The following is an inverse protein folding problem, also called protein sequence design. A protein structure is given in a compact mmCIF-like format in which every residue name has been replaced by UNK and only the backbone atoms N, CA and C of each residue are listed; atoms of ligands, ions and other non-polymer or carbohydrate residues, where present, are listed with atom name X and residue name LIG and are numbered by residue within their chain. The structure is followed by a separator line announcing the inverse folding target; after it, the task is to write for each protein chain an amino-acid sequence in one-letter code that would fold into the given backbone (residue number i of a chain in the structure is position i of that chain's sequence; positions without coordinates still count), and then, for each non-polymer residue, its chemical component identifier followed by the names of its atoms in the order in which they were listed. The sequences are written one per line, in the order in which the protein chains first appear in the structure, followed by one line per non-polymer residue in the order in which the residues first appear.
data_IF_961637533137
#
_entry.id   IF_961637533137
#
_cell.length_a   1.000
_cell.length_b   1.000
_cell.length_c   1.000
_cell.angle_alpha   90.00
_cell.angle_beta   90.00
_cell.angle_gamma   90.00
#
_symmetry.space_group_name_H-M   'P 1'
#
loop_
_entity.id
_entity.type
_entity.pdbx_description
1 polymer ?
#
# COMPACT_ATOMS: atom_id res chain seq x y z
N UNK A 1 9.56 7.16 17.92
CA UNK A 1 10.42 6.29 16.55
C UNK A 1 10.13 7.47 15.71
N UNK A 2 11.17 7.96 15.19
CA UNK A 2 11.74 8.97 13.61
C UNK A 2 10.61 8.26 12.58
N UNK A 3 9.59 9.69 12.10
CA UNK A 3 8.61 9.20 11.50
C UNK A 3 9.67 8.52 9.50
N UNK A 4 11.01 8.99 9.82
CA UNK A 4 12.12 8.21 8.49
C UNK A 4 11.63 6.57 8.88
N UNK A 5 11.70 5.97 9.47
CA UNK A 5 10.95 4.77 10.22
C UNK A 5 9.84 4.14 9.19
N UNK A 6 9.01 4.94 8.96
CA UNK A 6 7.37 4.05 8.41
C UNK A 6 7.56 4.27 7.16
N UNK A 7 8.42 4.53 6.06
CA UNK A 7 8.14 3.94 4.90
C UNK A 7 9.04 2.64 4.90
N UNK A 8 10.50 2.36 5.29
CA UNK A 8 11.17 1.51 5.84
C UNK A 8 10.17 0.38 6.24
N UNK A 9 9.28 0.50 7.57
CA UNK A 9 7.97 -0.84 7.67
C UNK A 9 6.66 -1.16 6.68
N UNK A 10 6.52 0.12 6.52
CA UNK A 10 5.18 0.21 5.32
C UNK A 10 5.88 -0.97 4.46
N UNK A 11 6.58 -0.38 3.65
CA UNK A 11 7.33 -1.08 2.57
C UNK A 11 7.64 -2.75 2.87
N UNK A 12 8.13 -2.82 3.97
CA UNK A 12 8.46 -4.14 4.57
C UNK A 12 6.88 -5.05 4.57
N UNK A 13 6.10 -4.21 4.61
CA UNK A 13 4.68 -5.33 5.02
C UNK A 13 4.87 -5.47 3.90
N UNK A 14 4.53 -4.92 2.74
CA UNK A 14 3.89 -5.61 1.26
C UNK A 14 4.79 -6.50 0.37
N UNK A 15 6.67 -6.67 1.01
CA UNK A 15 7.30 -7.82 1.02
C UNK A 15 7.41 -8.85 2.03
N UNK A 16 5.93 -9.04 3.31
CA UNK A 16 6.75 -10.12 4.00
C UNK A 16 5.45 -11.54 3.34
N UNK A 17 6.58 -12.86 3.59
CA UNK A 17 5.99 -13.63 2.99
C UNK A 17 5.06 -14.65 4.07
N UNK A 18 5.62 -14.69 4.77
CA UNK A 18 5.01 -15.64 5.95
C UNK A 18 3.82 -14.89 6.47
N UNK A 19 3.15 -15.66 6.68
CA UNK A 19 1.37 -15.49 6.82
C UNK A 19 1.63 -14.69 8.65
N UNK A 20 1.89 -15.03 9.46
CA UNK A 20 1.76 -14.88 10.67
C UNK A 20 2.56 -13.63 11.21
N UNK A 21 3.87 -13.51 10.69
CA UNK A 21 4.58 -12.20 10.60
C UNK A 21 4.03 -10.78 9.98
N UNK A 22 3.28 -11.26 8.88
CA UNK A 22 2.72 -10.10 8.09
C UNK A 22 1.67 -9.93 8.97
N UNK A 23 0.65 -10.90 9.65
CA UNK A 23 -0.44 -10.45 10.46
C UNK A 23 0.61 -9.71 11.24
N UNK A 24 1.00 -9.68 12.48
CA UNK A 24 1.64 -8.90 13.28
C UNK A 24 2.28 -7.45 12.43
N UNK A 25 3.14 -7.43 11.64
CA UNK A 25 3.12 -6.25 11.05
C UNK A 25 1.93 -5.34 10.61
N UNK A 26 0.71 -5.95 10.01
CA UNK A 26 -0.42 -5.09 10.02
C UNK A 26 -0.99 -4.87 11.80
N UNK A 27 -0.64 -5.17 12.41
CA UNK A 27 -1.14 -4.78 13.99
C UNK A 27 -0.64 -4.12 14.58
N UNK A 28 0.55 -3.76 13.89
CA UNK A 28 1.92 -3.01 14.62
C UNK A 28 1.82 -1.72 13.80
N UNK A 29 1.48 -1.48 12.28
CA UNK A 29 1.45 -0.35 11.92
C UNK A 29 0.14 0.10 11.52
N UNK A 30 -1.40 -0.97 11.53
CA UNK A 30 -2.39 0.39 11.41
C UNK A 30 -3.26 0.02 12.52
N UNK A 31 -4.14 0.82 12.77
CA UNK A 31 -5.13 1.15 13.75
C UNK A 31 -6.26 -0.52 13.78
N UNK A 32 -7.05 -0.77 14.41
CA UNK A 32 -7.80 -2.15 14.77
C UNK A 32 -8.85 -1.27 13.38
N UNK A 33 -9.18 -0.59 13.69
CA UNK A 33 -10.44 0.17 12.30
C UNK A 33 -9.59 0.82 10.92
N UNK A 34 -8.56 0.37 10.74
CA UNK A 34 -7.91 1.18 10.00
C UNK A 34 -7.67 0.33 8.40
N UNK A 35 -7.91 1.62 7.66
CA UNK A 35 -8.39 0.88 5.98
C UNK A 35 -6.89 1.70 5.52
N UNK A 36 -7.15 1.06 4.07
CA UNK A 36 -6.57 1.07 2.54
C UNK A 36 -7.66 1.71 2.02
N UNK A 37 -7.43 2.68 0.87
CA UNK A 37 -8.47 2.84 -0.09
C UNK A 37 -7.27 2.83 -1.47
N UNK A 38 -7.50 2.32 -2.22
CA UNK A 38 -7.16 2.08 -3.85
C UNK A 38 -8.11 2.87 -4.66
N UNK A 39 -7.17 4.66 -4.55
CA UNK A 39 -7.93 5.68 -5.28
C UNK A 39 -8.15 5.23 -6.61
N UNK A 40 -7.09 5.19 -7.19
CA UNK A 40 -7.15 4.37 -8.73
C UNK A 40 -7.65 3.08 -8.88
N UNK A 41 -8.58 2.78 -8.98
CA UNK A 41 -9.39 1.31 -9.42
C UNK A 41 -8.76 0.52 -10.58
N UNK A 42 -8.29 -0.66 -10.60
CA UNK A 42 -8.11 -1.22 -12.13
C UNK A 42 -8.71 -0.80 -13.18
N UNK A 43 -8.39 -0.82 -14.52
CA UNK A 43 -8.65 -0.63 -15.61
C UNK A 43 -10.40 -1.52 -15.25
N UNK A 44 -10.41 -2.69 -15.22
CA UNK A 44 -11.57 -3.55 -15.42
C UNK A 44 -12.82 -2.99 -14.80
N UNK A 45 -12.06 -2.54 -13.48
CA UNK A 45 -13.46 -1.96 -12.56
C UNK A 45 -13.81 -0.84 -13.07
N UNK A 46 -12.77 0.01 -13.55
CA UNK A 46 -13.35 1.52 -14.01
C UNK A 46 -13.95 1.18 -14.82
N UNK A 47 -13.95 0.16 -16.26
CA UNK A 47 -14.92 0.35 -17.52
C UNK A 47 -16.16 -0.85 -16.89
N UNK A 48 -16.34 -0.91 -15.93
CA UNK A 48 -17.80 -2.13 -15.43
C UNK A 48 -19.02 -0.76 -15.02
N UNK A 49 -17.67 0.15 -14.08
CA UNK A 49 -18.50 1.18 -13.53
C UNK A 49 -18.62 1.84 -14.44
N UNK A 50 -18.34 3.00 -15.61
CA UNK A 50 -18.80 3.55 -16.71
C UNK A 50 -19.65 3.17 -17.48
N UNK A 51 -19.78 1.36 -17.79
CA UNK A 51 -20.95 0.76 -18.76
C UNK A 51 -22.19 0.84 -17.35
N UNK A 52 -21.56 1.15 -16.70
CA UNK A 52 -23.33 1.60 -15.98
C UNK A 52 -23.76 2.96 -15.69
N UNK A 53 -22.63 3.69 -16.36
CA UNK A 53 -22.75 5.70 -16.24
C UNK A 53 -22.51 6.09 -14.91
N UNK A 54 -21.30 5.36 -13.66
CA UNK A 54 -21.31 5.72 -12.77
C UNK A 54 -19.92 6.15 -12.70
N UNK A 55 -19.19 7.26 -11.89
CA UNK A 55 -17.87 7.25 -11.52
C UNK A 55 -17.24 6.35 -10.57
N UNK A 56 -16.36 5.64 -11.03
CA UNK A 56 -15.82 4.45 -10.75
C UNK A 56 -15.24 4.79 -9.11
N UNK A 57 -15.59 4.26 -8.20
CA UNK A 57 -15.24 4.75 -7.08
C UNK A 57 -14.17 4.10 -6.27
N UNK A 58 -12.90 4.58 -5.38
CA UNK A 58 -12.24 4.20 -4.88
C UNK A 58 -12.62 2.63 -4.54
N UNK A 59 -11.57 1.58 -4.39
CA UNK A 59 -11.81 0.34 -3.74
C UNK A 59 -11.08 0.61 -2.18
N UNK A 60 -12.09 0.03 -1.14
CA UNK A 60 -11.32 -0.47 0.30
C UNK A 60 -11.75 -1.30 0.75
N UNK A 61 -10.43 -1.61 1.94
CA UNK A 61 -10.44 -2.91 2.65
C UNK A 61 -10.09 -1.92 3.91
N UNK A 62 -11.16 -2.55 4.90
CA UNK A 62 -11.04 -1.96 6.42
C UNK A 62 -10.76 -3.48 7.59
N UNK A 63 -10.13 -2.97 8.48
CA UNK A 63 -9.60 -3.55 9.39
C UNK A 63 -8.73 -4.61 9.31
N UNK A 64 -8.09 -5.35 10.59
CA UNK A 64 -6.93 -6.15 10.38
C UNK A 64 -7.30 -7.37 8.82
N UNK A 65 -8.21 -8.09 9.25
CA UNK A 65 -8.54 -9.42 8.43
C UNK A 65 -8.29 -8.98 6.79
N UNK A 66 -9.18 -8.26 6.61
CA UNK A 66 -9.16 -7.14 5.41
C UNK A 66 -7.96 -7.08 4.61
N UNK A 67 -6.83 -6.05 5.50
CA UNK A 67 -5.69 -5.89 5.03
C UNK A 67 -5.01 -7.11 5.32
N UNK A 68 -4.73 -7.95 5.92
CA UNK A 68 -3.97 -9.61 5.58
C UNK A 68 -4.58 -9.98 4.07
N UNK A 69 -5.63 -10.06 3.94
CA UNK A 69 -6.45 -10.78 2.23
C UNK A 69 -5.46 -9.74 1.25
N UNK A 70 -5.92 -8.81 1.50
CA UNK A 70 -5.40 -7.68 1.04
C UNK A 70 -3.62 -7.95 0.33
N UNK A 71 -2.92 -7.49 0.83
CA UNK A 71 -1.36 -7.72 1.53
C UNK A 71 -1.02 -9.27 1.07
N UNK A 72 -1.52 -10.06 1.26
CA UNK A 72 -1.21 -11.80 1.09
C UNK A 72 -1.96 -11.67 -0.37
N UNK A 73 -2.76 -10.93 -1.20
CA UNK A 73 -2.86 -10.87 -2.58
C UNK A 73 -2.01 -10.28 -3.44
N UNK A 74 -1.87 -9.50 -2.82
CA UNK A 74 -0.34 -8.55 -3.49
C UNK A 74 0.70 -8.94 -3.76
N UNK A 75 1.38 -10.01 -2.47
CA UNK A 75 2.65 -10.66 -2.75
C UNK A 75 2.00 -11.68 -3.39
N UNK A 76 0.95 -12.48 -3.14
CA UNK A 76 0.92 -13.69 -4.32
C UNK A 76 1.09 -13.28 -5.97
N UNK A 77 0.40 -12.26 -6.30
CA UNK A 77 0.13 -11.64 -7.60
C UNK A 77 2.12 -10.91 -8.10
N UNK A 78 2.74 -10.36 -6.97
CA UNK A 78 3.58 -9.69 -7.95
C UNK A 78 5.09 -9.42 -7.14
N UNK A 79 5.26 -11.38 -6.31
CA UNK A 79 6.54 -11.20 -5.32
C UNK A 79 6.64 -12.54 -5.12
N UNK A 80 5.63 -13.46 -5.38
CA UNK A 80 5.50 -15.14 -5.08
C UNK A 80 6.19 -15.49 -6.40
N UNK A 81 7.18 -15.26 -7.14
CA UNK A 81 7.67 -15.97 -8.35
C UNK A 81 9.14 -15.44 -8.02
N UNK A 82 9.53 -14.78 -7.08
CA UNK A 82 10.89 -13.63 -6.33
C UNK A 82 11.59 -13.22 -7.21
N UNK A 83 10.76 -13.12 -8.43
CA UNK A 83 11.53 -12.10 -9.64
C UNK A 83 11.03 -10.38 -9.02
N UNK A 84 10.51 -10.32 -8.21
CA UNK A 84 10.41 -8.48 -7.85
C UNK A 84 10.20 -8.47 -6.59
N UNK A 85 10.08 -7.50 -6.24
CA UNK A 85 10.60 -6.65 -4.76
C UNK A 85 10.01 -5.05 -4.45
N UNK A 86 9.30 -4.75 -3.88
CA UNK A 86 8.98 -3.37 -3.73
C UNK A 86 9.23 -2.98 -2.42
N UNK A 87 10.35 -1.84 -3.07
CA UNK A 87 11.14 -0.51 -2.44
C UNK A 87 10.53 0.81 -2.21
N UNK A 88 10.95 1.63 -1.30
CA UNK A 88 10.96 3.08 -1.07
C UNK A 88 11.22 3.89 -1.89
N UNK A 89 11.06 4.75 -2.59
CA UNK A 89 11.65 5.90 -3.21
C UNK A 89 11.61 6.86 -2.98
N UNK A 90 12.35 6.72 -2.07
CA UNK A 90 13.40 8.22 -1.15
C UNK A 90 12.63 7.92 0.25
N UNK A 91 12.99 8.66 0.87
CA UNK A 91 12.91 8.80 2.50
C UNK A 91 10.89 9.64 2.64
N UNK A 92 10.44 9.14 3.48
CA UNK A 92 9.29 9.61 3.59
C UNK A 92 8.98 10.88 4.31
N UNK A 93 7.84 11.69 3.47
CA UNK A 93 7.37 12.97 3.39
C UNK A 93 6.70 13.38 4.58
N UNK A 94 6.78 14.04 5.04
CA UNK A 94 6.15 14.64 6.76
C UNK A 94 4.87 15.67 5.83
N UNK A 95 3.97 15.45 5.88
CA UNK A 95 2.60 16.32 5.82
C UNK A 95 2.32 17.47 6.93
N UNK A 96 1.32 18.16 6.52
CA UNK A 96 0.17 18.61 7.99
C UNK A 96 -0.59 17.64 7.95
N UNK A 97 -1.08 17.79 8.97
CA UNK A 97 -2.32 17.05 9.87
C UNK A 97 -2.08 16.31 9.86
N UNK A 98 -1.09 15.57 10.54
CA UNK A 98 -0.28 14.14 11.07
C UNK A 98 -0.70 12.71 9.76
N UNK A 99 -0.22 13.22 8.66
CA UNK A 99 0.01 12.91 7.35
C UNK A 99 1.46 12.48 6.82
N UNK A 100 1.62 11.23 5.76
CA UNK A 100 2.97 10.90 5.22
C UNK A 100 3.14 10.66 4.18
N UNK A 101 3.78 10.72 3.27
CA UNK A 101 3.51 10.59 2.20
C UNK A 101 4.77 9.42 1.91
N UNK A 102 4.72 8.36 0.91
CA UNK A 102 5.20 7.24 0.90
C UNK A 102 5.46 6.77 -0.50
N UNK A 103 6.53 7.48 -1.30
CA UNK A 103 6.21 6.85 -2.45
C UNK A 103 7.26 5.43 -2.30
N UNK A 104 6.93 4.68 -3.70
CA UNK A 104 7.25 2.98 -4.08
C UNK A 104 7.32 2.77 -5.58
N UNK A 105 8.08 1.81 -5.37
CA UNK A 105 8.50 1.16 -7.11
C UNK A 105 8.49 -0.22 -6.19
N UNK A 106 8.42 -0.84 -7.91
CA UNK A 106 8.21 -2.24 -7.65
C UNK A 106 9.38 -3.11 -8.70
N UNK A 107 10.13 -3.53 -7.85
CA UNK A 107 11.69 -3.55 -9.11
C UNK A 107 12.14 -4.95 -8.91
N UNK A 108 12.28 -5.45 -10.53
CA UNK A 108 13.04 -7.00 -10.62
C UNK A 108 14.48 -6.60 -9.58
N UNK A 109 14.40 -7.90 -9.04
CA UNK A 109 15.79 -8.47 -8.17
C UNK A 109 17.09 -8.36 -8.80
N UNK A 110 16.87 -8.90 -10.23
CA UNK A 110 18.28 -9.16 -11.04
C UNK A 110 18.81 -7.71 -11.24
N UNK A 111 18.35 -7.04 -11.46
CA UNK A 111 19.34 -5.53 -12.19
C UNK A 111 18.39 -4.22 -11.36
N UNK A 112 17.46 -4.35 -10.79
CA UNK A 112 17.03 -3.31 -9.74
C UNK A 112 15.66 -2.60 -11.46
N UNK A 113 15.83 -2.76 -12.11
CA UNK A 113 14.27 -1.85 -12.99
C UNK A 113 13.35 -1.74 -12.65
N UNK A 114 12.64 -0.47 -12.82
CA UNK A 114 11.47 -0.65 -12.07
C UNK A 114 10.34 -1.03 -13.03
N UNK A 115 9.42 -2.01 -12.77
CA UNK A 115 8.27 -1.97 -13.52
C UNK A 115 7.04 -1.77 -12.85
N UNK A 116 6.97 -0.76 -11.99
CA UNK A 116 5.77 -0.19 -11.35
C UNK A 116 5.85 1.09 -10.46
N UNK A 117 5.43 1.79 -9.94
CA UNK A 117 4.96 2.31 -8.74
C UNK A 117 4.17 3.25 -8.02
N UNK A 118 3.95 4.01 -7.40
CA UNK A 118 2.75 4.39 -6.50
C UNK A 118 3.23 5.79 -5.65
N UNK A 119 2.28 5.99 -5.19
CA UNK A 119 2.27 6.91 -3.78
C UNK A 119 1.28 6.63 -3.07
N UNK A 120 1.72 6.38 -1.69
CA UNK A 120 0.60 6.17 -0.43
C UNK A 120 0.94 7.74 0.11
N UNK A 121 -0.32 7.88 0.85
CA UNK A 121 -1.05 8.85 1.70
C UNK A 121 -1.26 8.77 2.83
N UNK A 122 -0.59 8.42 3.91
CA UNK A 122 -0.89 7.72 5.41
C UNK A 122 -1.04 8.71 6.22
N UNK A 123 -2.27 8.86 6.88
CA UNK A 123 -3.06 9.30 8.07
C UNK A 123 -2.79 8.81 8.97
N UNK A 124 -1.98 9.24 9.93
CA UNK A 124 -1.43 8.29 11.39
C UNK A 124 -2.31 9.52 12.29
N UNK A 125 -2.38 8.41 13.17
CA UNK A 125 -2.95 8.83 14.98
C UNK A 125 -1.93 9.39 15.64
N UNK A 126 -2.37 9.63 17.02
CA UNK A 126 -1.08 9.97 17.97
C UNK A 126 -0.30 9.34 18.55
N UNK A 127 -0.46 7.52 18.29
CA UNK A 127 0.61 6.68 18.53
C UNK A 127 1.49 6.39 17.18
N UNK A 128 1.26 6.94 15.99
CA UNK A 128 1.83 6.62 14.59
C UNK A 128 1.31 5.55 14.19
N UNK A 129 0.32 5.33 14.26
CA UNK A 129 -0.34 4.00 13.52
C UNK A 129 -1.17 4.46 12.60
N UNK A 130 -1.64 3.48 11.49
CA UNK A 130 -2.00 3.81 10.51
C UNK A 130 -3.39 3.38 10.70
N UNK A 131 -4.58 5.04 10.20
CA UNK A 131 -5.63 4.78 10.54
C UNK A 131 -6.30 4.78 8.83
N UNK A 132 -5.54 5.46 8.00
CA UNK A 132 -6.02 5.53 6.34
C UNK A 132 -4.70 5.47 5.65
N UNK A 133 -4.43 4.64 4.72
CA UNK A 133 -4.04 4.26 3.43
C UNK A 133 -4.59 4.87 2.35
N UNK A 134 -4.03 5.64 1.50
CA UNK A 134 -4.49 6.29 0.38
C UNK A 134 -3.56 6.12 -0.81
N UNK A 135 -3.87 4.74 -1.51
CA UNK A 135 -3.11 4.88 -2.38
C UNK A 135 -3.22 5.11 -3.86
N UNK A 136 -2.20 5.00 -4.59
CA UNK A 136 -2.58 6.02 -6.28
C UNK A 136 -1.11 5.45 -6.85
N UNK A 137 -1.58 5.06 -8.25
CA UNK A 137 -0.25 4.11 -8.84
C UNK A 137 -0.30 5.05 -9.65
N UNK A 138 1.25 5.05 -10.30
CA UNK A 138 1.65 5.46 -11.28
C UNK A 138 1.07 5.25 -12.81
N UNK A 139 0.88 6.27 -13.62
CA UNK A 139 0.24 5.60 -15.03
C UNK A 139 -0.81 5.00 -14.82
N UNK A 140 -2.18 5.42 -14.15
CA UNK A 140 -3.16 4.32 -13.66
C UNK A 140 -4.52 5.82 -14.51
N UNK A 141 -3.81 7.03 -14.66
CA UNK A 141 -4.77 8.30 -15.18
C UNK A 141 -4.16 8.84 -16.13
#
# INVERSE_FOLDING_TARGET
MSKNDIATRYVALWNEADPTTRRKMIEDLFTVDGAQYLVDPPAEARTAAADLAIPAPPLAVHGYDALDRRVTRAYAMFLADGESVFAASGPAVELPAGTVGVAWTMNRRDDGTAQGGGFDLLALDADGRIVTDHQFIEGSR
#
